data_IF_915217404796
#
_entry.id   IF_915217404796
#
_cell.length_a   1.000
_cell.length_b   1.000
_cell.length_c   1.000
_cell.angle_alpha   90.00
_cell.angle_beta   90.00
_cell.angle_gamma   90.00
#
_symmetry.space_group_name_H-M   'P 1'
#
loop_
_entity.id
_entity.type
_entity.pdbx_description
1 polymer ?
#
# COMPACT_ATOMS: atom_id res chain seq x y z
N UNK A 1 -8.02 5.73 12.23
CA UNK A 1 -7.74 6.37 10.68
C UNK A 1 -6.80 5.34 10.47
N UNK A 2 -5.65 5.98 10.81
CA UNK A 2 -4.35 5.37 9.51
C UNK A 2 -4.82 3.36 9.87
N UNK A 3 -5.15 2.32 10.41
CA UNK A 3 -6.01 1.65 10.16
C UNK A 3 -6.29 1.34 8.59
N UNK A 4 -7.51 1.94 8.96
CA UNK A 4 -8.44 2.20 7.49
C UNK A 4 -8.18 2.24 6.27
N UNK A 5 -7.00 3.85 6.36
CA UNK A 5 -6.30 3.46 5.31
C UNK A 5 -5.27 2.91 4.80
N UNK A 6 -4.58 2.32 5.49
CA UNK A 6 -3.79 1.20 5.56
C UNK A 6 -4.80 0.08 4.89
N UNK A 7 -5.85 -0.30 5.19
CA UNK A 7 -6.70 -1.58 4.64
C UNK A 7 -7.01 -0.94 3.35
N UNK A 8 -7.39 0.03 3.00
CA UNK A 8 -7.83 0.59 1.54
C UNK A 8 -6.87 0.77 0.84
N UNK A 9 -5.67 1.16 1.29
CA UNK A 9 -4.34 0.63 0.03
C UNK A 9 -4.10 -0.22 -0.18
N UNK A 10 -4.19 -1.57 0.61
CA UNK A 10 -4.08 -2.76 0.81
C UNK A 10 -4.78 -3.18 -0.49
N UNK A 11 -6.66 -3.00 -0.58
CA UNK A 11 -7.39 -3.49 -1.06
C UNK A 11 -7.04 -3.12 -2.89
N UNK A 12 -6.53 -1.84 -2.42
CA UNK A 12 -5.99 -1.26 -4.37
C UNK A 12 -4.90 -1.80 -4.99
N UNK A 13 -4.05 -2.46 -3.95
CA UNK A 13 -2.75 -3.12 -4.50
C UNK A 13 -2.82 -4.13 -4.64
N UNK A 14 -4.28 -5.05 -4.18
CA UNK A 14 -4.64 -6.07 -4.44
C UNK A 14 -5.54 -6.00 -5.46
N UNK A 15 -6.02 -5.62 -5.61
CA UNK A 15 -6.83 -4.89 -7.07
C UNK A 15 -6.35 -4.89 -8.21
N UNK A 16 -5.45 -4.01 -7.95
CA UNK A 16 -4.52 -4.20 -9.48
C UNK A 16 -3.30 -4.81 -9.46
N UNK A 17 -2.53 -5.28 -8.69
CA UNK A 17 -1.62 -6.12 -8.75
C UNK A 17 -1.79 -8.22 -8.85
N UNK A 18 -2.83 -8.20 -7.74
CA UNK A 18 -3.07 -9.83 -7.67
C UNK A 18 -3.79 -10.48 -9.06
N UNK A 19 -4.58 -9.80 -10.14
CA UNK A 19 -4.74 -10.11 -10.96
C UNK A 19 -3.87 -10.87 -12.12
N UNK A 20 -2.31 -10.27 -11.81
CA UNK A 20 -1.34 -10.60 -12.65
C UNK A 20 -0.30 -11.38 -11.80
N UNK A 21 -0.69 -12.03 -10.95
CA UNK A 21 0.10 -12.55 -9.73
C UNK A 21 0.85 -12.57 -9.16
N UNK A 22 0.98 -11.27 -8.74
CA UNK A 22 1.92 -10.70 -7.73
C UNK A 22 1.04 -10.64 -6.24
N UNK A 23 1.93 -11.20 -5.27
CA UNK A 23 1.34 -11.20 -4.13
C UNK A 23 1.66 -10.45 -3.32
N UNK A 24 0.41 -9.93 -2.75
CA UNK A 24 0.50 -8.80 -1.64
C UNK A 24 0.56 -9.29 0.03
N UNK A 25 1.97 -8.76 0.25
CA UNK A 25 1.54 -9.07 1.87
C UNK A 25 0.95 -8.66 2.79
N UNK A 26 0.34 -9.11 3.72
CA UNK A 26 -0.39 -8.64 4.60
C UNK A 26 0.06 -9.25 6.28
N UNK A 27 -0.47 -8.75 7.02
CA UNK A 27 -0.19 -8.83 8.58
C UNK A 27 -1.63 -9.02 9.19
N UNK A 28 -1.89 -10.04 9.31
CA UNK A 28 -3.51 -9.82 10.31
C UNK A 28 -3.60 -10.86 11.59
N UNK A 29 -2.10 -10.36 12.43
CA UNK A 29 -1.93 -10.92 13.50
C UNK A 29 -2.86 -9.83 14.57
N UNK A 30 -3.58 -8.52 14.01
CA UNK A 30 -3.97 -8.03 14.77
C UNK A 30 -5.62 -7.91 14.35
N UNK A 31 -5.88 -8.47 13.31
CA UNK A 31 -7.70 -8.92 12.73
C UNK A 31 -7.69 -8.16 11.40
N UNK A 32 -6.54 -7.50 11.04
CA UNK A 32 -6.15 -6.47 9.90
C UNK A 32 -5.11 -6.83 8.52
N UNK A 33 -5.00 -6.53 7.39
CA UNK A 33 -4.81 -7.03 6.21
C UNK A 33 -3.37 -5.87 6.25
N UNK A 34 -3.07 -5.09 7.23
CA UNK A 34 -2.17 -4.47 6.98
C UNK A 34 -0.97 -4.25 8.32
N UNK A 35 0.20 -3.70 7.90
CA UNK A 35 1.35 -4.47 9.20
C UNK A 35 1.70 -2.99 9.61
N UNK A 36 1.55 -3.44 11.24
CA UNK A 36 1.51 -2.20 11.79
C UNK A 36 3.39 -1.75 11.98
N UNK A 37 3.56 -1.25 12.73
CA UNK A 37 4.90 -0.73 12.77
C UNK A 37 5.21 0.39 13.47
N UNK A 38 6.76 0.50 14.37
CA UNK A 38 6.90 1.51 15.37
C UNK A 38 8.24 2.48 14.79
N UNK A 39 8.18 2.67 13.31
CA UNK A 39 9.05 3.68 12.62
C UNK A 39 8.33 4.83 13.92
N UNK A 40 9.66 5.93 13.68
CA UNK A 40 9.20 7.32 14.26
C UNK A 40 8.29 8.43 13.71
N UNK A 41 8.27 7.77 12.17
CA UNK A 41 7.36 8.66 11.54
C UNK A 41 5.65 8.17 11.69
N UNK A 42 5.67 7.01 11.87
CA UNK A 42 4.30 6.50 11.67
C UNK A 42 3.75 6.82 13.33
N UNK A 43 4.95 7.03 14.75
CA UNK A 43 4.35 7.01 15.58
C UNK A 43 4.58 8.14 16.39
N UNK A 44 5.17 8.82 15.69
CA UNK A 44 5.31 10.42 16.08
C UNK A 44 4.78 11.82 15.02
N UNK A 45 4.21 11.35 14.14
CA UNK A 45 3.49 12.13 13.45
C UNK A 45 1.55 12.71 13.96
N UNK A 46 1.66 14.07 13.95
CA UNK A 46 0.16 13.92 14.35
C UNK A 46 -1.19 13.73 13.71
N UNK A 47 -0.94 13.25 12.26
CA UNK A 47 -1.86 13.00 11.41
C UNK A 47 -1.88 11.49 10.87
N UNK A 48 -2.88 10.61 10.62
CA UNK A 48 -2.66 9.52 9.95
C UNK A 48 -1.35 9.08 9.23
N UNK A 49 -0.72 8.29 9.37
CA UNK A 49 0.20 8.21 8.50
C UNK A 49 0.14 6.72 7.72
N UNK A 50 0.85 6.16 6.76
CA UNK A 50 0.99 5.07 6.51
C UNK A 50 2.35 4.81 5.85
N UNK A 51 2.50 3.82 5.75
CA UNK A 51 4.31 3.40 5.48
C UNK A 51 3.71 2.60 4.12
N UNK A 52 4.35 2.70 3.35
CA UNK A 52 3.99 1.84 1.83
C UNK A 52 5.47 1.49 1.20
N UNK A 53 5.53 0.04 1.38
CA UNK A 53 6.55 -0.55 0.88
C UNK A 53 6.56 -1.35 -0.34
N UNK A 54 6.79 -0.82 -1.18
CA UNK A 54 6.34 -1.80 -3.40
C UNK A 54 7.90 -2.52 -3.64
N UNK A 55 7.40 -3.72 -3.83
CA UNK A 55 8.38 -4.77 -3.76
C UNK A 55 9.54 -4.90 -3.75
N UNK A 56 10.22 -5.61 -3.90
CA UNK A 56 11.35 -6.22 -3.18
C UNK A 56 12.77 -6.02 -4.62
N UNK A 57 13.45 -5.02 -4.51
CA UNK A 57 14.21 -4.70 -5.14
C UNK A 57 15.77 -5.68 -5.04
N UNK A 58 15.50 -6.43 -4.44
CA UNK A 58 16.58 -7.35 -4.64
C UNK A 58 16.40 -8.88 -5.25
N UNK A 59 14.87 -8.87 -5.68
CA UNK A 59 14.27 -9.66 -6.39
C UNK A 59 14.22 -9.10 -7.73
N UNK A 60 14.94 -9.97 -9.26
CA UNK A 60 15.21 -9.46 -10.59
C UNK A 60 13.61 -9.13 -10.74
N UNK A 61 12.42 -10.13 -10.85
CA UNK A 61 11.26 -9.97 -11.55
C UNK A 61 10.56 -8.23 -10.85
N UNK A 62 10.81 -8.46 -9.51
CA UNK A 62 10.44 -6.90 -8.76
C UNK A 62 10.83 -5.89 -9.50
N UNK A 63 12.11 -6.33 -9.25
CA UNK A 63 12.97 -4.80 -9.41
C UNK A 63 13.09 -4.44 -11.01
N UNK A 64 12.82 -5.45 -12.07
CA UNK A 64 12.40 -4.98 -13.14
C UNK A 64 11.08 -4.31 -13.76
N UNK A 65 10.49 -4.47 -12.69
CA UNK A 65 8.56 -3.96 -12.74
C UNK A 65 9.04 -2.71 -12.14
N UNK A 66 9.18 -2.86 -11.24
CA UNK A 66 9.47 -1.28 -10.32
C UNK A 66 10.26 -0.06 -11.38
N UNK A 67 11.37 -0.30 -12.14
CA UNK A 67 12.13 0.28 -12.91
C UNK A 67 11.15 0.60 -14.41
N UNK A 68 10.38 -0.39 -14.46
CA UNK A 68 9.59 0.00 -15.73
C UNK A 68 8.44 0.80 -15.65
N UNK A 69 8.21 2.28 -16.87
CA UNK A 69 6.86 2.71 -16.81
C UNK A 69 5.59 2.24 -16.29
N UNK A 70 5.49 1.15 -16.85
CA UNK A 70 4.27 0.54 -16.31
C UNK A 70 4.08 0.26 -15.06
N UNK A 71 5.79 0.02 -14.38
CA UNK A 71 5.11 -0.37 -12.87
C UNK A 71 4.69 0.70 -11.83
N UNK A 72 6.00 1.68 -12.07
CA UNK A 72 5.27 3.06 -11.83
C UNK A 72 4.41 3.61 -11.74
N UNK A 73 3.98 3.65 -13.11
CA UNK A 73 2.15 3.97 -13.29
C UNK A 73 1.50 3.39 -12.30
N UNK A 74 1.46 1.86 -12.09
CA UNK A 74 0.45 1.22 -11.30
C UNK A 74 0.31 1.67 -10.74
N UNK A 75 1.70 1.58 -9.55
CA UNK A 75 1.97 1.99 -7.74
C UNK A 75 1.67 3.55 -8.12
N UNK A 76 1.64 4.40 -8.88
CA UNK A 76 0.95 5.18 -9.06
C UNK A 76 -0.38 5.18 -8.60
N UNK A 77 -0.73 4.65 -9.52
CA UNK A 77 -2.79 4.24 -9.97
C UNK A 77 -3.26 4.51 -8.52
N UNK A 78 -2.59 2.64 -7.67
CA UNK A 78 -2.94 2.35 -5.97
C UNK A 78 -2.91 3.56 -5.34
N UNK A 79 -2.03 4.45 -5.13
CA UNK A 79 -2.03 5.46 -4.44
C UNK A 79 -2.87 6.51 -4.58
N UNK A 80 -2.76 7.04 -6.23
CA UNK A 80 -4.03 8.07 -6.23
C UNK A 80 -5.57 7.12 -5.65
N UNK A 81 -5.92 6.23 -5.93
CA UNK A 81 -7.21 5.62 -6.23
C UNK A 81 -7.06 5.94 -4.68
N UNK A 82 -6.64 5.23 -3.57
CA UNK A 82 -6.39 5.30 -2.13
C UNK A 82 -6.60 6.86 -1.56
N UNK A 83 -6.00 7.99 -1.96
CA UNK A 83 -6.18 9.20 -1.66
C UNK A 83 -7.33 9.69 -2.16
N UNK A 84 -8.12 9.54 -3.31
CA UNK A 84 -8.89 9.68 -3.56
C UNK A 84 -10.34 8.98 -2.93
N UNK A 85 -10.32 7.80 -1.82
CA UNK A 85 -11.44 7.43 -1.47
C UNK A 85 -11.20 8.19 -0.04
N UNK A 86 -10.33 8.06 0.06
CA UNK A 86 -10.12 9.09 1.99
C UNK A 86 -10.71 10.75 1.65
N UNK A 87 -10.16 11.16 0.39
CA UNK A 87 -10.98 12.21 0.01
C UNK A 87 -12.53 12.55 0.09
N UNK A 88 -12.70 11.65 -0.47
CA UNK A 88 -14.26 11.62 -0.91
C UNK A 88 -15.16 11.06 0.44
N UNK A 89 -14.22 10.72 2.04
CA UNK A 89 -14.82 9.98 2.66
C UNK A 89 -15.35 9.00 3.09
N UNK A 90 -15.20 8.24 1.68
CA UNK A 90 -15.16 6.72 2.03
C UNK A 90 -14.58 5.66 3.15
N UNK A 91 -13.67 6.15 3.39
CA UNK A 91 -13.13 5.24 4.26
C UNK A 91 -12.80 5.84 5.87
N UNK A 92 -13.37 7.08 5.97
CA UNK A 92 -12.77 7.42 6.91
C UNK A 92 -14.15 8.42 7.60
#
# INVERSE_FOLDING_TARGET
KADLIATELYKEAEKEFAPDGWKIRKDTSDGDPDKESQFYILKHTKCPAVLVENFFMDTRKDCAFIQSEDGRNRVSKVIFETIKSVCYGRVI
#
